data_IF_254955683789
#
_entry.id   IF_254955683789
#
_cell.length_a   1.000
_cell.length_b   1.000
_cell.length_c   1.000
_cell.angle_alpha   90.00
_cell.angle_beta   90.00
_cell.angle_gamma   90.00
#
_symmetry.space_group_name_H-M   'P 1'
#
loop_
_entity.id
_entity.type
_entity.pdbx_description
1 polymer ?
#
# COMPACT_ATOMS: atom_id res chain seq x y z
N UNK A 1 10.62 -2.95 9.37
CA UNK A 1 9.10 -2.50 8.57
C UNK A 1 8.84 -0.90 9.39
N UNK A 2 8.56 0.32 8.31
CA UNK A 2 8.70 1.45 8.85
C UNK A 2 7.06 1.70 8.07
N UNK A 3 6.56 1.18 7.56
CA UNK A 3 5.40 2.26 7.13
C UNK A 3 3.84 0.70 7.11
N UNK A 4 3.02 1.09 7.25
CA UNK A 4 1.66 0.46 7.77
C UNK A 4 0.44 1.01 7.29
N UNK A 5 -0.16 0.98 6.53
CA UNK A 5 -1.17 1.01 6.23
C UNK A 5 -2.65 0.14 6.04
N UNK A 6 -3.55 0.89 6.27
CA UNK A 6 -5.04 0.38 6.00
C UNK A 6 -5.51 0.87 5.23
N UNK A 7 -6.13 -0.73 4.38
CA UNK A 7 -6.70 -0.37 3.15
C UNK A 7 -7.65 -1.12 2.87
N UNK A 8 -9.15 -0.14 2.54
CA UNK A 8 -9.85 -0.74 2.28
C UNK A 8 -10.43 0.03 0.54
N UNK A 9 -11.53 -1.44 0.09
CA UNK A 9 -11.61 -1.38 -1.25
C UNK A 9 -12.99 -2.02 -1.29
N UNK A 10 -13.22 -1.84 -2.96
CA UNK A 10 -14.67 -2.55 -3.05
C UNK A 10 -14.74 -3.32 -4.29
N UNK A 11 -13.27 -3.47 -5.08
CA UNK A 11 -12.97 -4.94 -5.65
C UNK A 11 -12.83 -5.87 -4.95
N UNK A 12 -12.46 -6.78 -5.56
CA UNK A 12 -12.06 -8.23 -4.86
C UNK A 12 -10.77 -8.21 -4.27
N UNK A 13 -10.75 -9.24 -3.44
CA UNK A 13 -9.33 -9.23 -2.60
C UNK A 13 -8.19 -9.83 -3.69
N UNK A 14 -8.55 -10.29 -4.81
CA UNK A 14 -7.14 -10.70 -6.02
C UNK A 14 -6.82 -9.80 -6.66
N UNK A 15 -7.75 -8.67 -6.94
CA UNK A 15 -7.72 -7.15 -7.60
C UNK A 15 -6.91 -6.05 -7.07
N UNK A 16 -7.69 -6.35 -5.27
CA UNK A 16 -6.35 -5.43 -4.48
C UNK A 16 -5.21 -5.61 -4.41
N UNK A 17 -4.91 -6.77 -4.33
CA UNK A 17 -3.55 -7.34 -3.99
C UNK A 17 -2.49 -7.52 -5.89
N UNK A 18 -3.59 -7.81 -6.46
CA UNK A 18 -2.60 -7.78 -7.71
C UNK A 18 -2.30 -6.31 -8.18
N UNK A 19 -3.32 -5.00 -8.10
CA UNK A 19 -3.11 -3.90 -7.69
C UNK A 19 -1.61 -3.47 -6.70
N UNK A 20 -1.51 -3.63 -5.71
CA UNK A 20 -0.53 -4.02 -4.14
C UNK A 20 0.47 -4.28 -5.49
N UNK A 21 0.82 -5.62 -5.56
CA UNK A 21 1.76 -6.14 -6.60
C UNK A 21 2.19 -5.26 -7.67
N UNK A 22 1.77 -4.32 -8.55
CA UNK A 22 1.85 -3.41 -9.47
C UNK A 22 2.59 -2.12 -9.06
N UNK A 23 1.67 -2.08 -7.88
CA UNK A 23 2.61 -0.55 -7.23
C UNK A 23 4.12 -1.01 -7.00
N UNK A 24 4.23 -1.88 -5.99
CA UNK A 24 5.12 -1.97 -4.89
C UNK A 24 6.33 -2.70 -6.23
N UNK A 25 6.06 -2.71 -7.49
CA UNK A 25 6.87 -3.03 -8.56
C UNK A 25 7.59 -2.09 -9.38
N UNK A 26 6.72 -1.05 -9.19
CA UNK A 26 7.07 0.46 -9.98
C UNK A 26 8.12 1.07 -9.12
N UNK A 27 8.26 0.70 -8.01
CA UNK A 27 9.41 1.37 -6.55
C UNK A 27 10.34 0.27 -6.37
N UNK A 28 10.44 -0.77 -6.28
CA UNK A 28 11.14 -1.56 -6.61
C UNK A 28 12.47 -1.55 -5.69
N UNK A 29 13.52 -0.53 -5.99
CA UNK A 29 14.51 -0.01 -5.72
C UNK A 29 14.33 0.55 -4.71
N UNK A 30 12.73 1.16 -3.84
CA UNK A 30 12.63 2.22 -2.83
C UNK A 30 12.45 1.86 -1.73
N UNK A 31 11.99 0.27 -1.76
CA UNK A 31 11.13 -1.01 -0.36
C UNK A 31 12.59 -1.92 -0.28
N UNK A 32 12.17 -2.51 0.77
CA UNK A 32 12.69 -4.02 1.41
C UNK A 32 11.98 -5.26 1.14
N UNK A 33 10.16 -5.14 0.80
CA UNK A 33 9.67 -5.55 0.26
C UNK A 33 8.43 -5.31 1.31
N UNK A 34 7.32 -6.45 0.85
CA UNK A 34 5.90 -6.16 1.94
C UNK A 34 5.12 -7.39 2.12
N UNK A 35 4.51 -6.79 3.35
CA UNK A 35 3.40 -8.15 3.63
C UNK A 35 1.74 -7.46 4.02
N UNK A 36 0.77 -8.23 3.94
CA UNK A 36 -0.18 -8.19 4.26
C UNK A 36 -1.18 -9.21 5.11
N UNK A 37 -1.53 -8.69 5.86
CA UNK A 37 -2.62 -9.24 6.79
C UNK A 37 -4.31 -8.80 6.55
N UNK A 38 -4.71 -9.95 6.17
CA UNK A 38 -6.57 -9.74 6.16
C UNK A 38 -7.02 -9.34 7.23
N UNK A 39 -7.93 -8.17 6.93
CA UNK A 39 -9.04 -8.06 7.98
C UNK A 39 -9.92 -8.42 7.53
N UNK A 40 -10.74 -8.29 6.12
CA UNK A 40 -11.95 -8.91 5.81
C UNK A 40 -11.88 -9.41 4.01
N UNK A 41 -12.71 -9.59 3.75
CA UNK A 41 -12.73 -9.35 2.15
C UNK A 41 -12.35 -8.29 1.24
N UNK A 42 -12.57 -7.46 2.19
CA UNK A 42 -12.48 -5.83 1.61
C UNK A 42 -11.59 -4.94 2.29
N UNK A 43 -10.98 -5.81 3.63
CA UNK A 43 -9.47 -4.71 4.27
C UNK A 43 -8.83 -5.29 4.38
N UNK A 44 -7.38 -4.19 4.75
CA UNK A 44 -5.96 -5.62 4.68
C UNK A 44 -5.39 -4.48 5.57
N UNK A 45 -4.52 -4.77 6.19
CA UNK A 45 -3.20 -4.21 7.09
C UNK A 45 -1.93 -4.29 5.94
N UNK A 46 -1.58 -3.47 5.65
CA UNK A 46 0.15 -3.46 4.69
C UNK A 46 1.22 -3.17 4.92
N UNK A 47 2.20 -4.22 5.15
CA UNK A 47 3.33 -3.75 5.51
C UNK A 47 4.65 -3.42 4.94
N UNK A 48 5.42 -2.10 4.98
CA UNK A 48 6.01 -2.13 4.31
C UNK A 48 7.49 -1.96 4.92
N UNK A 49 8.75 -1.77 4.55
CA UNK A 49 10.01 -1.45 4.93
C UNK A 49 10.20 0.01 3.37
N UNK A 50 10.19 1.02 4.12
CA UNK A 50 10.42 1.81 2.53
C UNK A 50 11.75 2.66 2.76
N UNK A 51 12.52 2.58 1.90
CA UNK A 51 13.93 3.15 2.04
C UNK A 51 13.89 4.16 1.18
N UNK A 52 13.26 5.00 0.35
CA UNK A 52 13.22 6.36 -0.20
C UNK A 52 11.56 6.84 0.01
N UNK A 53 10.85 7.63 0.91
CA UNK A 53 9.93 8.05 0.92
C UNK A 53 9.42 9.33 -0.05
N UNK A 54 10.17 9.52 -1.18
CA UNK A 54 10.18 10.64 -1.70
C UNK A 54 9.57 9.91 -3.25
N UNK A 55 9.82 8.63 -3.04
CA UNK A 55 9.60 7.54 -4.27
C UNK A 55 8.01 7.37 -3.89
N UNK A 56 7.74 7.04 -2.84
CA UNK A 56 6.35 6.86 -2.73
C UNK A 56 5.24 7.79 -3.23
N UNK A 57 5.45 9.26 -3.50
CA UNK A 57 4.13 10.41 -3.64
C UNK A 57 3.72 10.07 -5.38
N UNK A 58 4.73 9.46 -5.81
CA UNK A 58 4.48 9.25 -7.21
C UNK A 58 3.51 8.28 -7.94
N UNK A 59 3.64 6.78 -7.25
CA UNK A 59 2.70 5.62 -7.54
C UNK A 59 1.55 6.20 -6.51
N UNK A 60 1.58 7.11 -5.60
CA UNK A 60 -0.14 7.32 -5.00
C UNK A 60 -0.84 8.28 -5.32
N UNK A 61 0.06 9.18 -6.00
CA UNK A 61 -0.49 10.54 -6.25
C UNK A 61 -0.42 10.54 -7.94
N UNK A 62 -0.56 9.76 -8.59
CA UNK A 62 -0.60 10.16 -10.13
C UNK A 62 -1.96 9.45 -10.90
N UNK A 63 -2.20 10.42 -11.94
CA UNK A 63 -3.86 10.10 -12.33
C UNK A 63 -4.13 8.74 -12.44
N UNK A 64 -3.20 7.87 -12.78
CA UNK A 64 -4.04 6.39 -13.02
C UNK A 64 -3.97 5.73 -11.73
N UNK A 65 -3.66 6.35 -11.21
CA UNK A 65 -3.61 5.53 -9.47
C UNK A 65 -5.18 5.82 -8.93
N UNK A 66 -5.39 7.53 -8.84
CA UNK A 66 -6.11 7.85 -8.38
C UNK A 66 -7.77 7.18 -9.12
N UNK A 67 -7.61 7.33 -10.65
CA UNK A 67 -8.73 6.75 -11.36
C UNK A 67 -9.03 5.50 -10.85
N UNK A 68 -7.69 4.70 -10.95
CA UNK A 68 -8.08 3.19 -10.13
C UNK A 68 -8.96 2.87 -8.90
N UNK A 69 -8.43 3.56 -7.78
CA UNK A 69 -9.67 3.82 -6.44
C UNK A 69 -10.30 4.17 -6.63
N UNK A 70 -10.45 5.28 -7.33
CA UNK A 70 -11.64 5.47 -7.13
C UNK A 70 -12.96 4.73 -8.03
N UNK A 71 -12.57 3.78 -9.12
CA UNK A 71 -13.42 2.99 -9.83
C UNK A 71 -13.06 1.61 -8.82
N UNK A 72 -12.45 1.27 -7.93
CA UNK A 72 -12.40 0.11 -6.82
C UNK A 72 -12.64 0.55 -5.59
N UNK A 73 -13.22 1.84 -5.39
CA UNK A 73 -13.26 2.04 -4.03
C UNK A 73 -12.15 1.97 -2.83
N UNK A 74 -10.61 2.17 -3.23
CA UNK A 74 -9.60 2.33 -2.15
C UNK A 74 -9.41 3.57 -1.66
N UNK A 75 -9.37 3.21 -0.57
CA UNK A 75 -9.12 4.06 0.78
C UNK A 75 -7.98 3.17 1.58
N UNK A 76 -7.04 4.36 1.94
CA UNK A 76 -5.89 4.41 2.54
C UNK A 76 -5.68 5.49 3.44
N UNK A 77 -4.96 4.45 4.86
CA UNK A 77 -4.88 5.59 5.95
C UNK A 77 -3.21 4.84 5.86
N UNK A 78 -2.38 5.89 5.88
CA UNK A 78 -0.79 5.14 6.34
C UNK A 78 -0.50 5.74 7.56
N UNK A 79 0.50 4.98 7.92
CA UNK A 79 1.11 5.45 9.54
C UNK A 79 2.57 4.51 9.21
N UNK A 80 3.59 5.86 9.73
CA UNK A 80 5.26 5.38 10.06
C UNK A 80 4.81 4.47 10.96
N UNK A 81 5.96 3.44 11.32
CA UNK A 81 6.36 2.37 12.66
C UNK A 81 7.85 3.07 13.18
N UNK A 82 8.20 2.98 14.41
CA UNK A 82 9.36 2.91 14.65
C UNK A 82 9.38 2.26 15.76
N UNK A 83 10.49 1.19 15.97
CA UNK A 83 10.70 0.09 16.73
C UNK A 83 10.64 0.94 18.06
N UNK A 84 9.43 0.15 19.50
CA UNK A 84 9.68 0.54 20.76
C UNK A 84 11.44 0.48 21.49
N UNK A 85 11.72 1.45 21.82
CA UNK A 85 13.04 1.42 22.28
C UNK A 85 13.05 0.76 23.67
N UNK A 86 13.62 -0.50 24.03
CA UNK A 86 13.87 -0.60 24.89
C UNK A 86 15.14 -1.31 25.70
#
# INVERSE_FOLDING_TARGET
MNVCMRISFKCTWDEMIARLEYNMSTISASHTGWTVAKESEQSLVFLTNITDFDALSEPMMNEEQIAWDKANGGEYIAYTMQPMSG
#
